data_IF_503693759348
#
_entry.id   IF_503693759348
#
_cell.length_a   1.000
_cell.length_b   1.000
_cell.length_c   1.000
_cell.angle_alpha   90.00
_cell.angle_beta   90.00
_cell.angle_gamma   90.00
#
_symmetry.space_group_name_H-M   'P 1'
#
loop_
_entity.id
_entity.type
_entity.pdbx_description
1 polymer ?
#
# COMPACT_ATOMS: atom_id res chain seq x y z
N UNK A 1 9.81 25.00 -8.53
CA UNK A 1 10.53 24.88 -7.02
C UNK A 1 9.66 23.85 -6.70
N UNK A 2 10.04 22.35 -6.62
CA UNK A 2 9.25 21.16 -5.75
C UNK A 2 9.76 21.26 -4.72
N UNK A 3 8.65 21.29 -3.67
CA UNK A 3 8.83 21.44 -2.08
C UNK A 3 9.87 20.42 -1.90
N UNK A 4 11.07 20.40 -1.21
CA UNK A 4 11.55 19.68 -0.32
C UNK A 4 10.90 18.85 0.61
N UNK A 5 10.85 17.83 0.20
CA UNK A 5 10.24 16.62 1.20
C UNK A 5 10.83 16.81 2.64
N UNK A 6 9.90 16.89 3.58
CA UNK A 6 10.67 17.64 4.98
C UNK A 6 11.56 16.46 5.75
N UNK A 7 12.80 17.36 6.22
CA UNK A 7 13.59 16.34 6.83
C UNK A 7 12.77 15.47 8.15
N UNK A 8 11.86 15.93 8.68
CA UNK A 8 10.91 15.66 9.72
C UNK A 8 9.93 14.42 9.14
N UNK A 9 9.90 14.43 7.70
CA UNK A 9 9.12 13.22 7.53
C UNK A 9 10.15 11.72 6.87
N UNK A 10 11.12 11.96 6.41
CA UNK A 10 12.20 11.30 6.56
C UNK A 10 12.69 10.40 7.60
N UNK A 11 12.90 11.35 9.12
CA UNK A 11 13.15 10.67 9.89
C UNK A 11 11.99 9.69 10.26
N UNK A 12 10.73 9.74 10.29
CA UNK A 12 9.69 9.23 10.44
C UNK A 12 9.63 7.41 9.50
N UNK A 13 10.55 7.64 8.71
CA UNK A 13 10.50 6.36 7.55
C UNK A 13 11.92 5.50 8.81
N UNK A 14 12.80 5.85 9.02
CA UNK A 14 14.06 5.64 9.38
C UNK A 14 13.73 4.17 10.74
N UNK A 15 12.56 4.07 11.39
CA UNK A 15 12.45 2.66 11.66
C UNK A 15 12.13 1.55 11.37
N UNK A 16 11.08 1.88 10.16
CA UNK A 16 10.96 1.25 9.10
C UNK A 16 11.87 -0.13 9.15
N UNK A 17 12.80 -0.07 8.71
CA UNK A 17 13.67 -0.90 8.18
C UNK A 17 14.10 -2.03 9.50
N UNK A 18 14.45 -1.30 10.84
CA UNK A 18 14.32 -1.72 12.13
C UNK A 18 13.29 -3.20 12.42
N UNK A 19 12.17 -2.62 12.16
CA UNK A 19 10.85 -3.64 12.26
C UNK A 19 10.98 -4.44 11.23
N UNK A 20 11.30 -4.09 10.06
CA UNK A 20 10.76 -5.28 8.81
C UNK A 20 11.90 -6.20 9.42
N UNK A 21 13.41 -5.93 9.37
CA UNK A 21 14.06 -6.70 9.77
C UNK A 21 13.72 -7.86 11.40
N UNK A 22 13.41 -7.47 12.24
CA UNK A 22 13.15 -7.71 13.44
C UNK A 22 11.66 -8.65 13.50
N UNK A 23 10.62 -8.31 12.82
CA UNK A 23 9.01 -8.72 12.88
C UNK A 23 8.92 -8.86 11.30
N UNK A 24 9.07 -8.59 10.28
CA UNK A 24 8.87 -8.68 8.60
C UNK A 24 7.36 -7.96 8.77
N UNK A 25 6.96 -7.11 9.19
CA UNK A 25 6.30 -5.51 9.42
C UNK A 25 6.54 -4.26 10.02
N UNK A 26 5.57 -3.66 9.84
CA UNK A 26 6.01 -2.11 10.21
C UNK A 26 4.96 -1.34 10.10
N UNK A 27 4.28 -0.33 11.45
CA UNK A 27 3.12 0.64 10.97
C UNK A 27 3.42 2.03 11.69
N UNK A 28 3.61 3.08 11.09
CA UNK A 28 4.21 3.92 11.07
C UNK A 28 2.89 5.50 10.95
N UNK A 29 2.35 5.98 11.66
CA UNK A 29 1.35 6.83 11.69
C UNK A 29 2.25 8.67 11.49
N UNK A 30 1.50 8.81 10.81
CA UNK A 30 1.50 10.56 10.21
C UNK A 30 3.00 10.36 9.02
N UNK A 31 3.01 9.67 8.24
CA UNK A 31 4.31 9.33 7.48
C UNK A 31 4.31 10.32 6.39
N UNK A 32 3.34 11.06 6.28
CA UNK A 32 3.45 11.95 5.03
C UNK A 32 2.94 13.42 5.61
N UNK A 33 3.63 14.51 4.79
CA UNK A 33 2.58 15.72 5.42
C UNK A 33 1.21 15.87 5.31
N UNK A 34 0.34 16.76 6.40
CA UNK A 34 -1.26 16.35 5.99
C UNK A 34 -1.56 17.16 4.44
N UNK A 35 -0.73 18.09 4.13
CA UNK A 35 -1.62 18.97 2.81
C UNK A 35 -1.32 17.99 1.75
N UNK A 36 -0.58 16.53 1.72
CA UNK A 36 0.02 15.53 0.78
C UNK A 36 -1.04 14.47 1.00
N UNK A 37 -1.23 14.36 2.10
CA UNK A 37 -2.63 12.97 2.62
C UNK A 37 -4.34 14.11 2.24
N UNK A 38 -4.12 14.78 2.09
CA UNK A 38 -5.56 15.96 2.01
C UNK A 38 -5.95 15.54 0.32
N UNK A 39 -4.80 16.30 -0.58
CA UNK A 39 -4.82 16.15 -2.10
C UNK A 39 -4.78 14.77 -2.66
N UNK A 40 -4.27 13.75 -1.61
CA UNK A 40 -4.22 12.30 -2.38
C UNK A 40 -5.81 11.64 -1.90
N UNK A 41 -6.11 12.03 -0.94
CA UNK A 41 -7.69 11.68 -0.77
C UNK A 41 -8.59 12.16 -1.83
N UNK A 42 -8.45 13.53 -1.77
CA UNK A 42 -9.27 14.34 -3.02
C UNK A 42 -9.31 13.40 -3.94
N UNK A 43 -7.53 13.29 -4.73
CA UNK A 43 -7.55 12.60 -6.28
C UNK A 43 -8.01 11.51 -5.83
N UNK A 44 -8.36 10.35 -4.67
CA UNK A 44 -8.69 9.22 -4.58
C UNK A 44 -10.51 9.20 -5.27
N UNK A 45 -11.52 10.16 -4.42
CA UNK A 45 -12.67 10.43 -3.98
C UNK A 45 -12.77 11.09 -4.92
N UNK A 46 -12.25 11.69 -6.56
CA UNK A 46 -12.79 12.83 -7.44
C UNK A 46 -12.62 11.25 -8.32
N UNK A 47 -11.85 10.59 -8.39
CA UNK A 47 -11.67 8.93 -9.12
C UNK A 47 -12.85 8.28 -9.02
N UNK A 48 -13.00 7.74 -7.88
CA UNK A 48 -13.88 6.97 -7.77
C UNK A 48 -15.49 8.03 -7.71
N UNK A 49 -15.66 8.96 -7.74
CA UNK A 49 -17.33 10.46 -8.63
C UNK A 49 -16.93 9.87 -9.95
N UNK A 50 -15.77 9.83 -10.42
CA UNK A 50 -16.10 10.38 -11.77
C UNK A 50 -15.72 8.54 -12.64
N UNK A 51 -16.09 7.93 -11.66
CA UNK A 51 -16.38 6.18 -12.03
C UNK A 51 -15.05 5.87 -12.93
N UNK A 52 -13.69 6.68 -12.70
CA UNK A 52 -12.54 6.32 -13.19
C UNK A 52 -11.66 5.39 -12.21
N UNK A 53 -12.02 4.56 -11.11
CA UNK A 53 -11.57 3.18 -10.45
C UNK A 53 -12.37 2.31 -11.19
N UNK A 54 -11.65 1.21 -11.07
CA UNK A 54 -12.41 0.27 -11.82
C UNK A 54 -12.26 -1.43 -11.11
N UNK A 55 -13.16 -2.33 -10.59
CA UNK A 55 -13.42 -3.25 -9.72
C UNK A 55 -12.03 -3.93 -10.15
N UNK A 56 -11.31 -4.34 -9.02
CA UNK A 56 -9.70 -5.19 -9.04
C UNK A 56 -10.45 -6.66 -9.10
N UNK A 57 -9.55 -7.05 -10.22
CA UNK A 57 -9.53 -8.41 -10.57
C UNK A 57 -8.80 -9.19 -9.44
N UNK A 58 -8.59 -10.82 -9.27
CA UNK A 58 -8.07 -11.55 -8.67
C UNK A 58 -7.28 -12.82 -10.03
N UNK A 59 -6.68 -13.51 -10.15
CA UNK A 59 -5.54 -14.16 -10.45
C UNK A 59 -5.14 -12.80 -11.74
N UNK A 60 -4.36 -13.39 -13.08
CA UNK A 60 -3.37 -13.06 -13.94
C UNK A 60 -4.26 -13.16 -15.12
N UNK A 61 -3.35 -12.83 -16.37
CA UNK A 61 -3.28 -12.46 -17.82
C UNK A 61 -5.31 -12.93 -18.05
N UNK A 62 -5.42 -14.03 -18.79
CA UNK A 62 -6.52 -14.25 -19.43
C UNK A 62 -7.23 -14.70 -18.65
N UNK A 63 -6.86 -15.34 -16.92
CA UNK A 63 -7.93 -15.94 -15.79
C UNK A 63 -8.34 -15.18 -14.76
N UNK A 64 -7.93 -13.34 -14.90
CA UNK A 64 -8.26 -12.31 -14.34
C UNK A 64 -10.21 -12.60 -13.74
N UNK A 65 -10.31 -12.18 -12.70
CA UNK A 65 -11.57 -12.55 -12.43
C UNK A 65 -11.96 -11.98 -11.78
N UNK A 66 -13.27 -10.88 -11.63
CA UNK A 66 -14.12 -10.22 -11.00
C UNK A 66 -14.50 -10.67 -9.92
N UNK A 67 -14.43 -10.83 -8.55
CA UNK A 67 -15.21 -11.44 -7.45
C UNK A 67 -15.50 -10.75 -6.60
N UNK A 68 -16.25 -10.28 -6.41
CA UNK A 68 -16.50 -9.30 -5.43
C UNK A 68 -16.42 -9.53 -3.64
N UNK A 69 -17.53 -10.72 -3.71
CA UNK A 69 -17.36 -11.28 -2.36
C UNK A 69 -16.31 -11.92 -1.79
N UNK A 70 -14.64 -11.61 -2.95
CA UNK A 70 -12.91 -12.19 -2.27
C UNK A 70 -12.74 -11.01 -1.99
N UNK A 71 -12.78 -10.15 -3.17
CA UNK A 71 -12.18 -8.88 -3.04
C UNK A 71 -12.88 -7.26 -3.67
N UNK A 72 -13.10 -6.96 -2.32
CA UNK A 72 -14.66 -5.63 -3.03
C UNK A 72 -13.77 -4.17 -3.24
N UNK A 73 -12.81 -4.02 -3.35
CA UNK A 73 -11.94 -2.86 -3.92
C UNK A 73 -11.99 -2.25 -5.39
N UNK A 74 -12.19 -1.18 -5.85
CA UNK A 74 -11.82 -0.72 -7.14
C UNK A 74 -10.65 0.37 -7.02
N UNK A 75 -9.66 0.16 -7.77
CA UNK A 75 -8.33 0.59 -7.83
C UNK A 75 -8.39 1.45 -9.35
N UNK A 76 -7.32 2.27 -9.39
CA UNK A 76 -6.62 3.23 -10.62
C UNK A 76 -4.86 2.94 -10.26
N UNK A 77 -4.71 2.39 -11.50
CA UNK A 77 -3.05 2.34 -11.30
C UNK A 77 -2.25 3.75 -11.19
N UNK A 78 -1.54 4.69 -10.44
CA UNK A 78 -0.95 5.48 -10.61
C UNK A 78 -0.26 6.03 -11.64
N UNK A 79 0.71 5.10 -12.74
CA UNK A 79 1.38 5.25 -13.66
C UNK A 79 0.04 5.85 -14.81
N UNK A 80 -1.57 5.29 -14.95
CA UNK A 80 -2.26 5.54 -15.53
C UNK A 80 -3.13 7.00 -15.37
N UNK A 81 -2.60 7.68 -13.80
CA UNK A 81 -3.06 9.31 -13.63
C UNK A 81 -2.74 10.54 -13.94
N UNK A 82 -3.31 11.07 -14.46
CA UNK A 82 -2.30 12.50 -14.68
C UNK A 82 -1.11 12.80 -13.56
N UNK A 83 0.01 13.43 -13.94
CA UNK A 83 0.56 13.39 -12.84
C UNK A 83 0.51 15.21 -11.85
N UNK A 84 0.62 15.16 -9.93
CA UNK A 84 0.37 16.04 -9.92
C UNK A 84 1.61 15.71 -8.64
N UNK A 85 1.39 16.88 -7.69
CA UNK A 85 2.33 17.53 -6.68
C UNK A 85 2.32 16.67 -5.47
N UNK A 86 1.16 16.01 -5.32
CA UNK A 86 0.95 15.10 -4.06
C UNK A 86 1.45 13.62 -4.52
N UNK A 87 1.23 13.49 -5.87
CA UNK A 87 1.43 11.90 -6.02
C UNK A 87 3.07 11.63 -6.48
N UNK A 88 3.53 12.81 -6.76
CA UNK A 88 5.48 13.37 -7.03
C UNK A 88 6.12 13.20 -5.56
N UNK A 89 5.04 13.37 -4.69
CA UNK A 89 5.61 13.73 -3.12
C UNK A 89 5.73 12.25 -2.76
N UNK A 90 4.53 12.14 -2.52
CA UNK A 90 4.62 10.32 -2.35
C UNK A 90 5.33 8.98 -3.00
N UNK A 91 5.65 9.52 -4.29
CA UNK A 91 6.36 8.73 -5.28
C UNK A 91 7.94 8.67 -4.63
N UNK A 92 8.57 9.99 -4.17
CA UNK A 92 9.79 10.68 -3.64
C UNK A 92 10.02 9.87 -2.51
N UNK A 93 8.92 10.17 -1.59
CA UNK A 93 8.87 9.20 0.19
C UNK A 93 9.09 7.78 -0.30
N UNK A 94 8.69 6.98 -1.25
CA UNK A 94 8.64 5.75 -1.26
C UNK A 94 9.80 5.74 -2.25
N UNK A 95 10.23 6.13 -2.73
CA UNK A 95 11.58 5.79 -3.58
C UNK A 95 12.74 6.01 -2.43
N UNK A 96 13.00 7.09 -1.19
CA UNK A 96 13.74 7.45 -0.38
C UNK A 96 13.47 5.97 0.51
N UNK A 97 12.32 5.13 0.87
CA UNK A 97 12.26 3.96 1.39
C UNK A 97 12.74 2.66 0.88
N UNK A 98 12.54 2.86 -0.27
CA UNK A 98 13.19 1.80 -1.04
C UNK A 98 14.89 1.33 -1.18
N UNK A 99 15.26 3.01 -1.61
CA UNK A 99 16.69 3.16 -1.19
C UNK A 99 17.22 2.59 0.38
N UNK A 100 16.30 2.91 1.09
CA UNK A 100 16.86 2.95 3.12
C UNK A 100 16.31 1.32 2.96
N UNK A 101 15.72 0.25 2.72
CA UNK A 101 15.78 -1.10 2.43
C UNK A 101 16.87 -1.31 2.08
N UNK A 102 16.95 -1.05 0.67
CA UNK A 102 18.13 -1.98 -0.01
C UNK A 102 19.48 -1.82 1.13
N UNK A 103 19.72 -0.77 1.67
CA UNK A 103 21.25 -0.43 2.39
C UNK A 103 21.05 -0.96 3.16
N UNK A 104 19.83 -0.81 4.11
CA UNK A 104 19.71 -1.76 5.10
C UNK A 104 20.02 -3.08 5.89
N UNK A 105 18.84 -3.85 4.75
CA UNK A 105 18.17 -5.30 4.33
C UNK A 105 18.44 -6.07 3.80
N UNK A 106 19.30 -5.50 2.36
CA UNK A 106 20.10 -5.75 1.24
C UNK A 106 18.94 -6.81 0.29
N UNK A 107 17.87 -5.94 0.36
CA UNK A 107 16.58 -6.55 -0.47
C UNK A 107 16.71 -6.56 -2.13
N UNK A 108 17.50 -6.03 -2.49
CA UNK A 108 17.81 -6.17 -4.22
C UNK A 108 16.45 -5.34 -4.77
N UNK A 109 15.67 -4.34 -3.96
CA UNK A 109 14.26 -3.67 -4.39
C UNK A 109 14.92 -3.07 -5.75
N UNK A 110 14.13 -2.78 -6.81
CA UNK A 110 14.24 -2.54 -8.27
C UNK A 110 13.35 -1.24 -8.53
N UNK A 111 12.37 -1.70 -8.56
CA UNK A 111 11.01 -0.77 -9.19
C UNK A 111 9.78 -0.71 -7.70
N UNK A 112 9.02 0.16 -8.14
CA UNK A 112 7.84 0.19 -7.10
C UNK A 112 6.54 0.30 -7.80
N UNK A 113 5.83 -0.51 -7.88
CA UNK A 113 4.11 -0.01 -8.22
C UNK A 113 3.22 0.18 -7.50
N UNK A 114 2.10 1.16 -7.83
CA UNK A 114 0.94 1.29 -6.75
C UNK A 114 -0.08 1.86 -7.18
N UNK A 115 -1.44 1.71 -6.99
CA UNK A 115 -2.16 2.38 -7.14
C UNK A 115 -3.09 2.90 -6.17
N UNK A 116 -4.16 3.39 -6.34
CA UNK A 116 -5.58 4.10 -5.62
C UNK A 116 -6.18 2.81 -5.46
N UNK A 117 -6.45 2.32 -4.32
CA UNK A 117 -7.66 1.31 -3.92
C UNK A 117 -8.76 2.14 -2.85
N UNK A 118 -9.94 2.12 -3.17
CA UNK A 118 -11.49 2.06 -2.88
C UNK A 118 -11.58 1.15 -2.39
N UNK A 119 -12.53 0.98 -1.37
CA UNK A 119 -12.96 -0.46 -0.58
C UNK A 119 -14.28 0.40 -0.34
N UNK A 120 -15.76 0.13 -1.16
CA UNK A 120 -17.22 0.31 -0.87
C UNK A 120 -17.46 -0.10 0.40
N UNK A 121 -18.67 0.93 1.45
CA UNK A 121 -19.07 0.45 2.31
C UNK A 121 -19.46 -0.65 2.11
N UNK A 122 -19.00 -1.78 3.77
CA UNK A 122 -19.66 -3.21 3.75
C UNK A 122 -18.03 -4.01 2.61
N UNK A 123 -17.79 -3.76 1.74
CA UNK A 123 -16.54 -4.26 0.95
C UNK A 123 -15.42 -4.80 1.96
N UNK A 124 -14.52 -5.29 1.68
CA UNK A 124 -13.21 -5.69 2.25
C UNK A 124 -12.47 -7.00 1.29
N UNK A 125 -11.31 -7.46 1.86
CA UNK A 125 -10.45 -8.56 1.30
C UNK A 125 -10.34 -9.40 1.90
N UNK A 126 -10.18 -10.96 1.38
CA UNK A 126 -10.52 -11.99 1.52
C UNK A 126 -8.84 -12.29 2.41
N UNK A 127 -8.03 -13.02 3.21
CA UNK A 127 -7.34 -13.53 3.88
C UNK A 127 -6.69 -13.84 2.99
N UNK A 128 -5.15 -13.32 2.55
CA UNK A 128 -4.54 -13.70 1.20
C UNK A 128 -2.77 -13.29 1.69
N UNK A 129 -1.77 -13.95 0.52
CA UNK A 129 -0.72 -12.99 0.74
C UNK A 129 -0.32 -12.27 -1.00
N UNK A 130 0.21 -11.20 -0.80
CA UNK A 130 0.56 -10.48 -1.59
C UNK A 130 1.68 -11.17 -2.98
N UNK A 131 2.44 -12.13 -2.49
CA UNK A 131 3.40 -12.74 -3.59
C UNK A 131 2.82 -13.93 -3.86
N UNK A 132 2.65 -14.27 -4.87
CA UNK A 132 1.80 -15.23 -5.77
C UNK A 132 3.44 -16.19 -5.95
N UNK A 133 3.07 -17.47 -5.97
CA UNK A 133 3.96 -18.65 -5.89
C UNK A 133 5.22 -18.41 -7.80
N UNK A 134 4.32 -17.47 -8.49
CA UNK A 134 4.48 -17.96 -10.16
C UNK A 134 5.06 -16.59 -10.15
N UNK A 135 5.34 -15.59 -9.55
CA UNK A 135 5.43 -14.22 -9.49
C UNK A 135 6.54 -13.42 -8.21
N UNK A 136 7.44 -13.99 -8.23
CA UNK A 136 7.81 -13.46 -6.97
C UNK A 136 8.64 -12.45 -6.67
N UNK A 137 8.40 -11.47 -7.53
CA UNK A 137 8.52 -10.22 -7.55
C UNK A 137 7.93 -9.56 -6.88
N UNK A 138 7.15 -9.46 -6.40
CA UNK A 138 6.80 -8.56 -5.18
C UNK A 138 7.19 -8.90 -3.83
N UNK A 139 8.04 -8.02 -3.24
CA UNK A 139 8.91 -8.08 -1.57
C UNK A 139 8.29 -7.84 -0.71
N UNK A 140 7.87 -6.63 -1.06
CA UNK A 140 7.76 -5.19 0.38
C UNK A 140 6.46 -4.88 -0.43
N UNK A 141 4.75 -5.07 0.61
CA UNK A 141 3.52 -4.58 0.61
C UNK A 141 4.19 -2.94 1.51
N UNK A 142 3.04 -2.11 0.45
CA UNK A 142 2.97 -0.76 1.18
C UNK A 142 1.56 -0.36 1.33
N UNK A 143 0.88 -0.23 2.36
CA UNK A 143 -0.74 0.36 2.60
C UNK A 143 -0.16 1.98 3.27
N UNK A 144 -0.98 2.82 2.11
CA UNK A 144 -0.60 4.29 3.14
C UNK A 144 -1.99 4.57 2.97
N UNK A 145 -2.83 5.07 4.34
CA UNK A 145 -4.17 5.28 4.04
C UNK A 145 -4.58 6.81 3.41
N UNK A 146 -5.82 7.15 3.61
CA UNK A 146 -6.22 8.47 3.17
C UNK A 146 -7.79 8.79 3.71
N UNK A 147 -8.15 8.00 4.68
CA UNK A 147 -9.50 8.90 5.56
C UNK A 147 -9.18 9.70 6.57
N UNK A 148 -8.96 10.95 6.21
CA UNK A 148 -9.03 12.31 7.15
C UNK A 148 -9.84 12.16 8.52
N UNK A 149 -11.60 11.63 8.46
CA UNK A 149 -12.16 11.70 9.37
C UNK A 149 -12.19 9.84 9.84
N UNK A 150 -11.65 9.26 9.75
CA UNK A 150 -11.59 7.78 10.15
C UNK A 150 -11.90 7.63 11.54
N UNK A 151 -13.11 7.49 12.17
CA UNK A 151 -13.32 7.02 13.45
C UNK A 151 -13.14 5.53 14.24
N UNK A 152 -13.01 5.25 15.89
CA UNK A 152 -12.83 4.04 16.38
C UNK A 152 -14.40 3.04 15.79
N UNK A 153 -14.43 2.24 15.70
CA UNK A 153 -15.79 1.65 14.99
C UNK A 153 -16.37 1.75 13.45
N UNK A 154 -15.69 2.45 12.63
CA UNK A 154 -15.77 2.71 11.48
C UNK A 154 -15.30 1.25 10.51
N UNK A 155 -14.61 0.03 11.61
CA UNK A 155 -14.28 -1.40 10.86
C UNK A 155 -13.32 -1.04 10.05
N UNK A 156 -13.08 -1.51 8.73
CA UNK A 156 -12.05 -1.08 7.61
C UNK A 156 -10.75 -1.79 8.32
N UNK A 157 -10.19 -2.23 9.35
CA UNK A 157 -9.16 -2.44 9.50
C UNK A 157 -8.22 -3.28 8.50
N UNK A 158 -6.93 -3.33 8.26
CA UNK A 158 -6.22 -4.05 7.99
C UNK A 158 -5.42 -5.08 8.81
N UNK A 159 -5.98 -6.23 8.86
CA UNK A 159 -5.55 -7.48 9.57
C UNK A 159 -4.31 -8.00 9.20
N UNK A 160 -3.43 -8.09 10.26
CA UNK A 160 -2.04 -9.06 10.01
C UNK A 160 -2.09 -9.82 10.97
N UNK A 161 -1.91 -11.36 9.85
CA UNK A 161 -2.23 -12.02 10.91
C UNK A 161 -0.73 -13.01 11.07
N UNK A 162 -0.28 -12.56 12.51
CA UNK A 162 1.16 -12.99 12.87
C UNK A 162 1.21 -14.26 13.95
N UNK A 163 2.10 -14.82 14.34
CA UNK A 163 2.43 -15.73 14.94
C UNK A 163 1.86 -15.97 16.17
N UNK A 164 2.45 -14.99 17.09
CA UNK A 164 1.82 -14.37 18.05
C UNK A 164 0.32 -13.61 18.44
N UNK A 165 -0.77 -13.64 17.06
CA UNK A 165 -1.93 -13.59 16.77
C UNK A 165 -2.09 -12.40 15.85
N UNK A 166 -3.23 -11.95 15.71
CA UNK A 166 -3.45 -10.97 14.94
C UNK A 166 -3.43 -9.21 15.24
N UNK A 167 -3.05 -8.77 14.41
CA UNK A 167 -2.60 -7.15 14.88
C UNK A 167 -3.65 -6.57 13.94
N UNK A 168 -4.25 -5.15 14.29
CA UNK A 168 -5.55 -4.89 13.37
C UNK A 168 -4.57 -3.30 12.94
N UNK A 169 -4.45 -3.16 12.30
CA UNK A 169 -3.69 -1.43 11.69
C UNK A 169 -5.63 -0.67 11.05
N UNK A 170 -5.33 0.39 11.92
CA UNK A 170 -7.17 1.13 11.60
C UNK A 170 -6.72 2.43 10.52
N UNK A 171 -7.23 2.44 9.35
CA UNK A 171 -7.29 2.55 8.08
C UNK A 171 -7.06 4.43 7.97
N UNK A 172 -6.55 5.03 9.51
CA UNK A 172 -6.27 6.48 9.17
C UNK A 172 -5.46 6.81 8.62
N UNK A 173 -5.63 8.51 7.88
CA UNK A 173 -5.03 9.11 6.71
C UNK A 173 -3.57 9.33 7.91
N UNK A 174 -2.56 9.04 6.93
CA UNK A 174 -1.26 9.14 7.28
C UNK A 174 -0.94 7.99 7.82
N UNK A 175 -1.14 6.68 8.17
CA UNK A 175 -0.97 5.60 9.13
C UNK A 175 -0.36 4.98 7.17
N UNK A 176 0.98 4.24 7.72
CA UNK A 176 1.64 3.68 6.41
C UNK A 176 2.25 2.15 7.12
N UNK A 177 1.14 1.09 6.76
CA UNK A 177 1.37 0.05 6.96
C UNK A 177 2.68 -0.58 6.09
N UNK A 178 3.40 -1.52 6.16
CA UNK A 178 4.80 -2.30 5.24
C UNK A 178 4.95 -3.51 6.03
N UNK A 179 5.12 -4.56 5.22
CA UNK A 179 5.12 -5.73 5.26
C UNK A 179 5.86 -6.21 4.64
N UNK A 180 6.23 -7.68 4.60
CA UNK A 180 6.81 -8.57 3.65
C UNK A 180 5.75 -9.32 2.99
N UNK A 181 5.60 -9.43 1.62
CA UNK A 181 4.81 -9.76 1.12
C UNK A 181 4.70 -11.00 0.98
N UNK A 182 5.60 -12.10 1.14
CA UNK A 182 5.48 -13.73 0.85
C UNK A 182 5.29 -14.26 2.47
N UNK A 183 5.51 -13.56 3.60
CA UNK A 183 5.22 -14.04 4.79
C UNK A 183 4.33 -13.60 5.41
N UNK A 184 3.49 -12.10 5.37
CA UNK A 184 2.70 -11.80 6.42
C UNK A 184 1.17 -11.83 5.51
N UNK A 185 0.68 -12.82 6.12
CA UNK A 185 -0.49 -13.48 5.78
C UNK A 185 -1.85 -11.92 6.32
N UNK A 186 -2.48 -11.81 5.33
CA UNK A 186 -3.51 -10.14 5.68
C UNK A 186 -4.82 -10.71 5.05
N UNK A 187 -6.02 -9.37 5.61
CA UNK A 187 -6.61 -9.56 5.48
C UNK A 187 -7.60 -8.02 5.32
N UNK A 188 -8.23 -7.65 4.65
CA UNK A 188 -8.66 -5.63 4.75
C UNK A 188 -10.49 -6.33 5.63
N UNK A 189 -11.01 -6.11 6.77
CA UNK A 189 -12.31 -5.94 6.96
C UNK A 189 -13.08 -5.22 6.58
N UNK A 190 -14.57 -5.80 6.68
CA UNK A 190 -15.43 -4.63 6.15
C UNK A 190 -15.61 -3.35 7.07
N UNK A 191 -15.49 -2.03 6.33
CA UNK A 191 -16.03 -1.10 6.82
C UNK A 191 -17.25 -0.27 6.65
N UNK A 192 -17.62 0.54 7.46
CA UNK A 192 -19.35 0.92 7.41
C UNK A 192 -19.29 1.80 6.47
N UNK A 193 -18.20 2.49 5.97
CA UNK A 193 -17.93 3.84 5.25
C UNK A 193 -16.80 3.50 4.23
N UNK A 194 -16.57 4.09 2.94
CA UNK A 194 -15.79 4.19 1.96
C UNK A 194 -14.64 4.27 2.55
N UNK A 195 -13.18 3.48 2.02
CA UNK A 195 -12.47 3.20 2.66
C UNK A 195 -11.76 3.18 1.35
N UNK A 196 -10.72 4.57 1.83
CA UNK A 196 -9.50 5.07 0.61
C UNK A 196 -8.16 4.66 0.83
N UNK A 197 -7.43 4.08 0.37
CA UNK A 197 -6.07 4.17 0.30
C UNK A 197 -4.85 4.10 -0.72
N UNK A 198 -3.23 3.74 -0.64
CA UNK A 198 -2.64 3.90 -1.45
C UNK A 198 -2.17 2.32 -1.46
N UNK A 199 -2.27 1.27 -1.89
CA UNK A 199 -1.31 -0.11 -2.30
C UNK A 199 -0.18 0.20 -3.08
N UNK A 200 1.11 -0.69 -3.13
CA UNK A 200 1.92 -0.30 -3.41
C UNK A 200 2.70 -1.63 -3.07
N UNK A 201 3.68 -1.87 -3.79
CA UNK A 201 4.81 -3.24 -3.90
C UNK A 201 6.14 -2.91 -4.16
N UNK A 202 7.36 -3.02 -3.51
CA UNK A 202 8.54 -3.04 -4.01
C UNK A 202 8.69 -4.08 -4.40
N UNK A 203 9.67 -3.96 -5.92
CA UNK A 203 9.75 -5.18 -6.55
C UNK A 203 11.28 -5.62 -6.86
N UNK A 204 11.61 -6.52 -6.74
CA UNK A 204 13.36 -7.42 -7.25
C UNK A 204 12.87 -7.49 -8.61
N UNK A 205 14.19 -7.34 -8.96
CA UNK A 205 14.37 -7.26 -10.55
C UNK A 205 13.91 -9.14 -10.57
N UNK A 206 13.58 -9.50 -12.26
CA UNK A 206 13.56 -10.94 -12.21
C UNK A 206 14.85 -11.28 -12.24
N UNK A 207 15.31 -12.34 -11.76
CA UNK A 207 16.53 -13.35 -12.20
C UNK A 207 16.72 -13.33 -13.63
N UNK A 208 17.91 -12.84 -13.92
CA UNK A 208 18.30 -13.18 -15.21
C UNK A 208 18.51 -14.44 -15.87
N UNK A 209 18.04 -15.40 -16.65
CA UNK A 209 18.34 -16.82 -16.75
C UNK A 209 19.48 -17.02 -17.44
N UNK A 210 20.60 -15.82 -17.97
CA UNK A 210 21.77 -15.86 -18.60
C UNK A 210 23.09 -15.98 -17.77
N UNK A 211 22.18 -15.78 -16.14
CA UNK A 211 23.37 -15.27 -15.41
C UNK A 211 23.81 -16.69 -14.75
N UNK A 212 23.34 -17.66 -15.14
CA UNK A 212 23.07 -19.33 -14.52
C UNK A 212 23.88 -20.33 -15.37
#
# INVERSE_FOLDING_TARGET
MMPEFPVAAVERLLPIADRLAEHGWSVTESALPVAVLDELERSCRALWEGEALRPAAIGRGGEQQVLPDIRGDHIRWLDDCPPNAARSAYIDAMSRLRHMLNRTLLLGLDSYEAHYALYPQGAGYRKHLDRFKDNPLRTVSVVLYLNSQWQPGDGGELRLHLPGGAVDVAPRAGTLAVFMSDSIVHEVLPAWRDRASLVGWFRRRPDNPLLH
#
